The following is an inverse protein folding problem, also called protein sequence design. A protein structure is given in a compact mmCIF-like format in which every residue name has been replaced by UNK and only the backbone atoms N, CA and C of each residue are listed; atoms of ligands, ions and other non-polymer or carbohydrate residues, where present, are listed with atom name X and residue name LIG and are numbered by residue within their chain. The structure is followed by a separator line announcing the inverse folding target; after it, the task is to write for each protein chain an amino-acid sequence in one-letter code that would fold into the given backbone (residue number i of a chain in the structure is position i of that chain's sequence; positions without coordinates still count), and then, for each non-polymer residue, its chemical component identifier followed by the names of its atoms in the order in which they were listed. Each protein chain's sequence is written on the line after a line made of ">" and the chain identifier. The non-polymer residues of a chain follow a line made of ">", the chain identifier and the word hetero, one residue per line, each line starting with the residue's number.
data_IF_077208428452
#
_entry.id   IF_077208428452
#
_cell.length_a   1.000
_cell.length_b   1.000
_cell.length_c   1.000
_cell.angle_alpha   90.00
_cell.angle_beta   90.00
_cell.angle_gamma   90.00
#
_symmetry.space_group_name_H-M   'P 1'
#
loop_
_entity.id
_entity.type
_entity.pdbx_description
1 polymer ?
#
# COMPACT_ATOMS: atom_id res chain seq x y z
N UNK A 1 -5.22 7.79 7.12
CA UNK A 1 -3.84 7.85 6.19
C UNK A 1 -3.54 6.75 5.06
N UNK A 2 -4.94 5.92 4.83
CA UNK A 2 -4.65 4.34 4.10
C UNK A 2 -3.90 4.86 2.84
N UNK A 3 -4.39 6.24 1.83
CA UNK A 3 -3.55 6.12 0.76
C UNK A 3 -1.98 6.25 1.00
N UNK A 4 -1.14 7.02 1.82
CA UNK A 4 0.02 6.95 1.89
C UNK A 4 0.58 5.59 2.39
N UNK A 5 -0.33 4.80 3.24
CA UNK A 5 0.27 3.46 3.54
C UNK A 5 -0.04 2.75 2.23
N UNK A 6 -0.85 2.65 1.49
CA UNK A 6 -1.18 1.99 0.06
C UNK A 6 0.33 2.36 -0.75
N UNK A 7 0.81 3.90 -1.70
CA UNK A 7 1.63 4.09 -2.01
C UNK A 7 3.21 3.72 -1.45
N UNK A 8 2.96 4.03 -0.33
CA UNK A 8 4.60 3.28 0.69
C UNK A 8 4.58 1.68 -0.19
N UNK A 9 3.64 0.79 0.30
CA UNK A 9 3.52 -0.72 0.12
C UNK A 9 4.04 -0.43 -1.67
N UNK A 10 3.02 -0.28 -2.60
CA UNK A 10 3.72 -0.34 -4.05
C UNK A 10 5.09 0.12 -4.00
N UNK A 11 5.41 1.09 -3.76
CA UNK A 11 7.08 1.58 -4.14
C UNK A 11 8.09 0.60 -3.38
N UNK A 12 7.31 -0.18 -1.90
CA UNK A 12 8.11 -0.91 -1.60
C UNK A 12 8.26 -2.27 -2.30
N UNK A 13 7.00 -2.77 -3.02
CA UNK A 13 6.41 -4.35 -3.98
C UNK A 13 7.77 -3.59 -5.18
N UNK A 14 7.81 -2.59 -6.08
CA UNK A 14 8.28 -2.35 -6.81
C UNK A 14 9.89 -2.78 -7.03
N UNK A 15 10.32 -3.06 -5.23
CA UNK A 15 11.80 -3.07 -5.46
C UNK A 15 12.26 -4.40 -5.57
N UNK A 16 11.38 -5.47 -5.37
CA UNK A 16 11.11 -6.92 -5.47
C UNK A 16 12.50 -7.70 -6.57
N UNK A 17 11.99 -7.09 -7.65
CA UNK A 17 12.23 -7.57 -8.90
C UNK A 17 13.97 -7.46 -8.88
N UNK A 18 14.35 -6.68 -8.67
CA UNK A 18 15.77 -6.60 -8.26
C UNK A 18 16.65 -7.49 -7.18
N UNK A 19 15.93 -7.65 -6.68
CA UNK A 19 16.03 -8.70 -5.33
C UNK A 19 16.14 -10.10 -6.56
N UNK A 20 15.19 -10.31 -6.62
CA UNK A 20 15.02 -11.67 -7.37
C UNK A 20 16.30 -11.78 -8.43
N UNK A 21 16.27 -10.73 -9.61
CA UNK A 21 17.56 -10.70 -10.37
C UNK A 21 18.87 -11.29 -9.36
N UNK A 22 18.85 -10.25 -8.67
CA UNK A 22 20.26 -11.05 -7.24
C UNK A 22 20.55 -12.52 -7.07
N UNK A 23 18.66 -13.19 -6.56
CA UNK A 23 18.85 -14.60 -6.38
C UNK A 23 19.07 -15.49 -7.69
N UNK A 24 18.87 -15.00 -9.13
CA UNK A 24 19.28 -15.44 -9.81
C UNK A 24 19.99 -15.71 -10.58
N UNK A 25 21.18 -14.53 -10.07
CA UNK A 25 22.43 -14.56 -10.65
C UNK A 25 23.29 -14.70 -10.30
N UNK A 26 23.33 -15.76 -9.02
CA UNK A 26 23.67 -15.84 -7.96
C UNK A 26 24.75 -14.69 -6.95
N UNK A 27 24.17 -13.47 -6.62
CA UNK A 27 24.78 -12.49 -6.24
C UNK A 27 25.43 -12.58 -4.73
N UNK A 28 26.64 -12.62 -3.81
CA UNK A 28 26.71 -12.70 -2.78
C UNK A 28 26.41 -11.81 -1.95
N UNK A 29 25.71 -10.81 -2.57
CA UNK A 29 25.24 -9.13 -1.90
C UNK A 29 23.64 -9.63 -1.53
N UNK A 30 23.47 -10.82 -2.84
CA UNK A 30 21.24 -11.30 -2.37
C UNK A 30 21.04 -11.01 -0.77
N UNK A 31 21.77 -11.96 -0.07
CA UNK A 31 21.41 -12.05 1.63
C UNK A 31 21.12 -10.72 2.25
N UNK A 32 22.06 -10.06 2.13
CA UNK A 32 22.53 -8.61 2.49
C UNK A 32 21.14 -7.51 2.43
N UNK A 33 21.09 -7.42 0.67
CA UNK A 33 19.97 -7.08 -0.34
C UNK A 33 18.76 -7.03 0.71
N UNK A 34 18.37 -7.97 0.81
CA UNK A 34 16.98 -8.61 1.16
C UNK A 34 16.82 -8.28 2.67
N UNK A 35 17.68 -8.11 3.49
CA UNK A 35 17.53 -8.23 4.80
C UNK A 35 17.74 -6.36 5.25
N UNK A 36 18.34 -6.03 4.29
CA UNK A 36 18.64 -4.13 4.16
C UNK A 36 16.82 -3.74 3.60
N UNK A 37 16.24 -4.51 2.75
CA UNK A 37 15.27 -3.93 1.65
C UNK A 37 14.17 -4.40 3.07
N UNK A 38 14.21 -5.43 3.91
CA UNK A 38 12.75 -5.68 5.01
C UNK A 38 13.47 -4.46 5.35
N UNK A 39 14.43 -4.34 6.45
CA UNK A 39 14.81 -3.33 7.29
C UNK A 39 14.05 -1.60 6.76
N UNK A 40 14.72 -1.52 5.60
CA UNK A 40 14.37 -0.38 5.24
C UNK A 40 12.32 -0.01 4.81
N UNK A 41 11.73 -1.10 4.20
CA UNK A 41 10.58 -1.22 4.19
C UNK A 41 9.44 -0.99 5.67
N UNK A 42 10.48 -1.51 6.92
CA UNK A 42 9.65 -1.20 8.22
C UNK A 42 9.51 -0.09 8.41
N UNK A 43 10.96 0.45 7.95
CA UNK A 43 11.30 1.98 8.54
C UNK A 43 10.16 2.72 8.10
N UNK A 44 9.69 2.97 6.51
CA UNK A 44 9.10 3.48 5.96
C UNK A 44 7.86 3.48 6.22
N UNK A 45 7.22 2.10 6.87
CA UNK A 45 5.92 1.78 7.45
C UNK A 45 5.85 1.91 8.72
N UNK A 46 6.86 2.44 9.51
CA UNK A 46 7.10 2.56 11.32
C UNK A 46 5.89 4.00 11.27
N UNK A 47 5.92 5.19 10.81
CA UNK A 47 5.30 6.31 10.87
C UNK A 47 3.63 6.24 10.95
N UNK A 48 3.78 5.16 9.79
CA UNK A 48 2.71 4.96 9.44
C UNK A 48 1.48 3.89 10.88
N UNK A 49 2.20 3.39 11.46
CA UNK A 49 1.97 2.81 12.65
C UNK A 49 1.19 1.73 11.64
N UNK A 50 1.60 1.01 11.08
CA UNK A 50 1.12 -0.13 10.17
C UNK A 50 2.07 -1.56 11.20
N UNK A 51 0.64 -2.12 11.23
CA UNK A 51 0.88 -3.44 12.05
C UNK A 51 2.06 -4.22 11.49
N UNK A 52 2.24 -4.63 9.91
CA UNK A 52 3.59 -5.19 9.02
C UNK A 52 4.74 -5.15 9.72
N UNK A 53 4.84 -3.97 10.23
CA UNK A 53 6.42 -3.65 10.80
C UNK A 53 6.87 -4.61 11.76
N UNK A 54 6.05 -5.65 12.82
CA UNK A 54 6.34 -6.18 13.68
C UNK A 54 6.34 -8.03 12.74
N UNK A 55 5.72 -7.46 11.86
CA UNK A 55 5.82 -8.91 10.93
C UNK A 55 6.91 -8.85 9.79
N UNK A 56 7.59 -7.99 9.36
CA UNK A 56 8.32 -7.65 8.97
C UNK A 56 9.97 -7.87 9.40
N UNK A 57 10.10 -6.99 10.48
CA UNK A 57 11.32 -7.41 11.84
C UNK A 57 11.70 -8.89 12.28
N UNK A 58 10.44 -9.73 12.49
CA UNK A 58 10.67 -11.28 13.19
C UNK A 58 10.94 -11.92 11.43
N UNK A 59 10.64 -11.69 10.62
CA UNK A 59 11.09 -12.12 9.62
C UNK A 59 12.47 -11.84 8.85
N UNK A 60 12.65 -10.52 9.15
CA UNK A 60 14.36 -9.61 9.09
C UNK A 60 15.11 -10.92 10.39
N UNK A 61 14.98 -11.17 11.80
CA UNK A 61 15.39 -11.40 12.86
C UNK A 61 15.53 -13.17 12.46
N UNK A 62 14.52 -13.55 11.70
CA UNK A 62 14.92 -15.35 10.98
C UNK A 62 16.22 -15.03 10.18
N UNK A 63 16.50 -14.43 9.70
CA UNK A 63 17.42 -14.24 8.38
C UNK A 63 18.22 -13.92 9.31
N UNK A 64 18.50 -13.37 9.81
CA UNK A 64 20.16 -13.09 10.47
C UNK A 64 20.45 -14.26 11.46
N UNK A 65 19.17 -15.19 12.26
CA UNK A 65 19.52 -16.03 13.09
C UNK A 65 20.06 -17.61 11.98
N UNK A 66 19.66 -17.39 10.76
CA UNK A 66 20.82 -18.26 10.08
C UNK A 66 22.18 -18.22 10.22
N UNK A 67 22.90 -17.01 10.70
CA UNK A 67 23.90 -16.71 10.58
C UNK A 67 24.39 -17.63 12.02
N UNK A 68 23.66 -17.36 13.17
CA UNK A 68 23.49 -18.57 14.41
C UNK A 68 23.22 -19.66 14.66
N UNK A 69 22.88 -20.52 13.16
CA UNK A 69 22.83 -21.76 12.83
C UNK A 69 21.31 -22.24 12.42
N UNK A 70 20.09 -21.10 13.18
CA UNK A 70 19.05 -21.43 12.27
C UNK A 70 19.10 -22.00 11.23
N UNK A 71 18.35 -23.71 10.95
CA UNK A 71 17.65 -23.75 9.83
C UNK A 71 16.03 -23.95 9.89
N UNK A 72 15.38 -23.73 8.59
CA UNK A 72 13.90 -23.78 8.45
C UNK A 72 13.89 -24.98 7.70
N UNK A 73 12.55 -25.65 8.82
CA UNK A 73 12.63 -27.19 8.70
C UNK A 73 12.06 -27.10 7.17
N UNK A 74 11.31 -26.48 6.35
CA UNK A 74 10.57 -26.46 5.46
C UNK A 74 11.63 -26.51 4.26
N UNK A 75 12.76 -25.64 4.41
CA UNK A 75 14.18 -26.06 3.28
C UNK A 75 15.38 -26.40 3.73
N UNK A 76 15.19 -27.61 4.77
CA UNK A 76 15.94 -28.64 5.00
C UNK A 76 15.77 -29.59 3.66
N UNK A 77 16.51 -29.84 2.47
CA UNK A 77 17.15 -30.90 1.78
C UNK A 77 18.56 -31.42 2.09
N UNK A 78 18.63 -32.45 2.61
CA UNK A 78 20.06 -33.64 3.00
C UNK A 78 21.39 -33.27 2.27
N UNK A 79 20.94 -32.65 0.77
CA UNK A 79 22.42 -32.28 -0.08
C UNK A 79 22.77 -30.66 -0.21
N UNK A 80 21.59 -30.03 0.33
CA UNK A 80 22.35 -28.50 -0.18
C UNK A 80 23.44 -27.94 1.29
N UNK A 81 24.62 -27.13 0.37
CA UNK A 81 25.39 -26.59 0.74
C UNK A 81 24.75 -25.61 1.69
N UNK A 82 25.61 -25.34 3.18
CA UNK A 82 24.68 -24.13 4.17
C UNK A 82 24.43 -22.72 3.40
N UNK A 83 25.34 -22.04 2.39
CA UNK A 83 24.86 -20.81 1.59
C UNK A 83 23.95 -21.10 0.56
N UNK A 84 23.79 -22.50 0.15
CA UNK A 84 22.43 -22.47 -0.68
C UNK A 84 20.91 -22.72 -0.20
N UNK A 85 21.21 -22.85 1.31
CA UNK A 85 19.99 -23.58 2.19
C UNK A 85 19.69 -21.97 2.48
N UNK A 86 20.68 -21.35 3.03
CA UNK A 86 20.38 -19.45 3.71
C UNK A 86 20.25 -18.85 2.68
N UNK A 87 20.18 -18.86 1.16
CA UNK A 87 19.82 -18.10 0.23
C UNK A 87 18.36 -18.80 -0.18
N UNK A 88 17.85 -19.73 -0.61
CA UNK A 88 16.59 -20.02 -0.66
C UNK A 88 15.93 -20.16 0.50
N UNK A 89 16.45 -19.96 1.67
CA UNK A 89 15.27 -19.62 2.83
C UNK A 89 15.01 -17.97 2.69
N UNK A 90 16.07 -17.35 2.53
CA UNK A 90 15.65 -15.87 2.53
C UNK A 90 14.73 -15.66 0.75
N UNK A 91 14.91 -16.08 0.33
CA UNK A 91 14.06 -16.03 -1.21
C UNK A 91 12.52 -16.77 -0.73
N UNK A 92 12.10 -17.67 -0.01
CA UNK A 92 10.94 -18.27 0.94
C UNK A 92 10.21 -17.34 1.95
N UNK A 93 11.61 -16.62 2.77
CA UNK A 93 11.30 -15.37 3.44
C UNK A 93 10.19 -14.10 3.04
N UNK A 94 11.13 -13.53 1.62
CA UNK A 94 10.68 -12.40 0.96
C UNK A 94 9.45 -12.62 0.19
N UNK A 95 9.09 -13.92 -0.08
CA UNK A 95 7.85 -14.48 -0.68
C UNK A 95 6.85 -14.02 0.38
N UNK A 96 7.10 -14.36 1.81
CA UNK A 96 5.99 -14.38 2.35
C UNK A 96 5.86 -12.99 2.80
N UNK A 97 7.04 -11.87 2.88
CA UNK A 97 6.76 -10.89 2.87
C UNK A 97 5.96 -9.98 2.05
N UNK A 98 6.58 -10.18 0.62
CA UNK A 98 5.69 -9.85 -0.03
C UNK A 98 4.37 -9.98 -0.38
N UNK A 99 3.63 -11.59 0.44
CA UNK A 99 2.24 -11.51 0.55
C UNK A 99 1.54 -10.88 1.12
N UNK A 100 2.20 -10.89 2.38
CA UNK A 100 1.60 -10.36 3.64
C UNK A 100 1.83 -8.60 3.30
N UNK A 101 2.29 -8.03 2.60
CA UNK A 101 2.55 -6.52 1.47
C UNK A 101 0.99 -6.81 0.86
N UNK A 102 0.91 -7.39 0.02
CA UNK A 102 -0.22 -7.99 -1.27
C UNK A 102 -1.33 -8.02 -0.23
N UNK A 103 -1.85 -8.38 0.89
CA UNK A 103 -3.03 -8.82 1.49
C UNK A 103 -3.15 -7.36 2.05
N UNK A 104 -2.29 -6.92 2.51
CA UNK A 104 -2.55 -5.41 3.21
C UNK A 104 -2.98 -4.71 1.93
N UNK A 105 -2.44 -4.58 0.93
CA UNK A 105 -3.01 -3.66 -0.32
C UNK A 105 -4.32 -4.15 -1.09
N UNK A 106 -4.84 -5.12 -0.85
CA UNK A 106 -5.76 -5.57 -1.42
C UNK A 106 -6.64 -5.21 -0.20
N UNK A 107 -6.52 -5.17 1.42
CA UNK A 107 -7.36 -4.75 2.03
C UNK A 107 -8.09 -3.36 1.66
N UNK A 108 -6.98 -2.52 1.50
CA UNK A 108 -7.04 -1.38 1.43
C UNK A 108 -7.67 -0.73 0.12
N UNK A 109 -7.24 -1.80 -0.91
CA UNK A 109 -7.99 -1.64 -2.23
C UNK A 109 -9.40 -2.00 -1.89
N UNK A 110 -9.72 -2.80 -1.49
CA UNK A 110 -11.56 -2.95 -1.11
C UNK A 110 -11.95 -2.05 -0.63
N UNK A 111 -11.52 -1.46 0.63
CA UNK A 111 -11.67 -0.68 1.34
C UNK A 111 -12.14 0.79 0.73
N UNK A 112 -11.06 1.31 -0.17
CA UNK A 112 -11.15 2.20 -1.03
C UNK A 112 -12.20 1.90 -2.30
N UNK A 113 -12.66 1.05 -2.75
CA UNK A 113 -13.97 0.66 -3.47
C UNK A 113 -14.95 1.17 -2.69
N UNK A 114 -15.45 0.47 -1.77
CA UNK A 114 -16.53 0.74 -0.60
C UNK A 114 -16.66 2.24 -0.88
N UNK A 115 -15.57 3.01 -0.60
CA UNK A 115 -15.77 4.24 0.14
C UNK A 115 -15.67 4.79 -1.55
N UNK A 116 -15.37 4.69 -2.89
CA UNK A 116 -15.55 5.11 -3.84
C UNK A 116 -16.77 5.26 -4.87
N UNK A 117 -17.44 4.08 -3.93
CA UNK A 117 -19.19 3.63 -4.76
C UNK A 117 -19.59 4.62 -4.29
N UNK A 118 -19.66 5.06 -2.88
CA UNK A 118 -20.45 6.49 -2.22
C UNK A 118 -20.27 7.51 -2.36
N UNK A 119 -18.95 7.90 -2.57
CA UNK A 119 -18.33 8.82 -2.84
C UNK A 119 -19.01 9.80 -4.25
N UNK A 120 -18.61 8.67 -5.30
CA UNK A 120 -19.46 8.85 -6.43
C UNK A 120 -20.78 8.96 -6.45
N UNK A 121 -21.82 7.95 -5.27
CA UNK A 121 -23.18 8.86 -5.33
C UNK A 121 -23.14 9.95 -4.88
N UNK A 122 -22.42 10.53 -3.86
CA UNK A 122 -22.47 11.66 -2.96
C UNK A 122 -22.15 12.59 -4.43
N UNK A 123 -20.83 12.67 -5.12
CA UNK A 123 -21.08 13.68 -6.52
C UNK A 123 -22.22 13.83 -7.59
N UNK A 124 -22.56 12.31 -7.92
CA UNK A 124 -23.90 12.46 -8.52
C UNK A 124 -24.92 13.25 -8.02
N UNK A 125 -25.38 12.99 -7.05
CA UNK A 125 -26.62 13.87 -6.26
C UNK A 125 -25.93 15.36 -6.00
N UNK A 126 -24.82 15.74 -5.29
CA UNK A 126 -24.34 17.00 -4.92
C UNK A 126 -24.28 17.49 -6.35
N UNK A 127 -23.98 17.71 -7.37
CA UNK A 127 -23.58 18.01 -8.94
C UNK A 127 -25.15 17.42 -9.90
N UNK A 128 -26.32 17.21 -9.62
CA UNK A 128 -27.53 16.93 -10.00
C UNK A 128 -27.67 18.01 -10.97
N UNK A 129 -27.81 19.33 -10.02
CA UNK A 129 -28.99 20.42 -10.40
C UNK A 129 -27.94 21.58 -10.63
N UNK A 130 -26.53 21.19 -10.66
CA UNK A 130 -25.03 22.28 -11.14
C UNK A 130 -24.14 21.38 -11.29
N UNK A 131 -23.69 21.25 -13.07
CA UNK A 131 -22.68 21.32 -13.10
C UNK A 131 -21.62 20.98 -12.70
N UNK A 132 -20.70 20.08 -12.39
CA UNK A 132 -19.07 19.99 -12.12
C UNK A 132 -18.44 21.25 -12.68
N UNK A 133 -17.60 22.30 -12.16
CA UNK A 133 -16.78 23.01 -12.18
C UNK A 133 -15.53 22.68 -12.79
N UNK A 134 -15.32 22.47 -14.55
CA UNK A 134 -14.05 22.17 -14.80
C UNK A 134 -12.82 22.99 -14.57
N UNK A 135 -12.04 22.37 -13.50
CA UNK A 135 -10.79 23.27 -14.06
C UNK A 135 -9.89 22.70 -14.64
N UNK A 136 -8.37 23.59 -15.07
CA UNK A 136 -7.65 23.64 -15.59
C UNK A 136 -6.33 22.24 -15.08
N UNK A 137 -6.08 22.29 -13.95
CA UNK A 137 -5.81 21.60 -12.65
C UNK A 137 -6.68 21.33 -11.71
N UNK A 138 -6.24 19.90 -11.42
CA UNK A 138 -6.75 19.47 -10.35
C UNK A 138 -6.01 19.71 -9.02
N UNK A 139 -6.44 20.72 -8.40
CA UNK A 139 -5.16 20.84 -7.19
C UNK A 139 -6.17 20.68 -5.75
N UNK A 140 -5.16 20.66 -5.12
CA UNK A 140 -5.94 20.36 -3.23
C UNK A 140 -6.94 21.47 -3.04
N UNK A 141 -6.46 22.70 -3.50
CA UNK A 141 -7.45 23.66 -2.81
C UNK A 141 -9.09 23.08 -4.22
N UNK A 142 -8.95 22.89 -5.06
CA UNK A 142 -10.18 22.56 -6.17
C UNK A 142 -11.05 21.07 -5.13
N UNK A 143 -10.02 20.14 -4.65
CA UNK A 143 -10.52 19.08 -4.05
C UNK A 143 -11.55 19.26 -2.40
N UNK A 144 -11.18 20.58 -2.12
CA UNK A 144 -11.35 21.02 -0.71
C UNK A 144 -12.76 21.70 -0.94
N UNK A 145 -12.53 22.70 -2.29
CA UNK A 145 -13.74 23.55 -2.44
C UNK A 145 -15.27 22.42 -2.93
N UNK A 146 -14.32 21.22 -3.75
CA UNK A 146 -15.45 20.16 -4.04
C UNK A 146 -16.51 19.30 -2.86
N UNK A 147 -15.38 19.31 -1.80
CA UNK A 147 -15.75 18.35 -0.77
C UNK A 147 -16.69 19.51 0.11
N UNK A 148 -16.44 20.88 0.09
CA UNK A 148 -17.37 21.37 0.76
C UNK A 148 -18.43 21.78 0.24
N UNK A 149 -18.86 21.99 -0.87
CA UNK A 149 -20.12 21.93 -1.69
C UNK A 149 -20.56 20.78 -1.79
N UNK A 150 -20.22 19.69 -1.25
CA UNK A 150 -20.92 18.72 -1.11
C UNK A 150 -21.43 18.38 0.56
N UNK A 151 -20.84 19.10 1.07
CA UNK A 151 -21.80 19.24 2.84
C UNK A 151 -22.75 20.57 3.27
N UNK A 152 -23.25 21.12 1.53
CA UNK A 152 -23.74 22.33 1.93
C UNK A 152 -25.21 21.82 1.38
N UNK A 153 -25.29 20.92 0.48
CA UNK A 153 -26.63 20.60 -0.21
C UNK A 153 -27.33 19.82 1.33
N UNK A 154 -28.35 19.63 1.42
CA UNK A 154 -29.56 18.85 2.44
C UNK A 154 -29.64 17.24 1.86
N UNK A 155 -29.80 17.11 0.90
CA UNK A 155 -29.65 15.81 0.24
C UNK A 155 -28.51 14.83 0.28
N UNK A 156 -27.77 15.47 0.52
CA UNK A 156 -25.89 14.86 0.84
C UNK A 156 -25.02 14.73 1.92
N UNK A 157 -25.95 15.82 2.70
CA UNK A 157 -25.44 15.79 4.05
C UNK A 157 -25.40 14.54 5.25
N UNK A 158 -26.16 13.46 4.83
CA UNK A 158 -25.70 12.40 5.96
C UNK A 158 -24.86 11.89 5.43
N UNK A 159 -24.25 11.71 4.15
CA UNK A 159 -23.34 10.66 3.12
C UNK A 159 -22.00 11.59 3.84
N UNK A 160 -22.10 12.60 3.19
CA UNK A 160 -21.29 13.66 2.97
C UNK A 160 -20.19 13.66 5.09
N UNK A 161 -21.61 14.08 6.02
CA UNK A 161 -20.91 13.50 7.56
C UNK A 161 -20.49 12.24 7.62
N UNK A 162 -21.20 10.88 6.83
CA UNK A 162 -20.80 9.54 7.60
C UNK A 162 -18.89 9.56 6.94
N UNK A 163 -19.06 9.76 5.38
CA UNK A 163 -17.05 9.79 4.58
C UNK A 163 -16.03 10.49 5.67
N UNK A 164 -16.66 11.99 5.70
CA UNK A 164 -16.20 12.88 6.67
C UNK A 164 -15.41 12.52 7.92
N UNK A 165 -16.37 11.48 9.00
CA UNK A 165 -15.96 10.78 10.01
C UNK A 165 -15.46 9.61 10.05
N UNK A 166 -15.65 8.71 9.05
CA UNK A 166 -14.90 7.43 8.35
C UNK A 166 -13.67 7.73 7.45
N UNK A 167 -13.41 9.31 7.12
CA UNK A 167 -12.11 8.97 6.32
C UNK A 167 -11.29 10.37 6.65
N UNK A 168 -9.80 10.16 6.99
CA UNK A 168 -9.11 11.35 7.03
C UNK A 168 -9.31 11.88 5.76
N UNK A 169 -8.88 13.41 5.61
CA UNK A 169 -8.73 14.29 4.91
C UNK A 169 -7.66 13.66 3.77
N UNK A 170 -6.84 13.56 4.09
CA UNK A 170 -6.08 13.07 2.96
C UNK A 170 -6.46 11.85 2.10
N UNK A 171 -7.04 10.77 3.11
CA UNK A 171 -7.84 9.86 2.42
C UNK A 171 -9.24 10.03 1.19
N UNK A 172 -9.90 11.11 1.91
CA UNK A 172 -10.36 11.97 0.49
C UNK A 172 -10.30 12.05 -0.19
N UNK A 173 -9.37 13.48 0.03
CA UNK A 173 -9.00 13.82 -1.16
C UNK A 173 -8.11 12.83 -2.14
N UNK A 174 -7.11 11.83 -1.88
CA UNK A 174 -6.97 10.94 -2.56
C UNK A 174 -8.00 10.30 -3.90
N UNK A 175 -9.13 9.84 -3.14
CA UNK A 175 -10.39 9.29 -3.37
C UNK A 175 -10.82 10.33 -4.48
N UNK A 176 -11.15 11.86 -3.89
CA UNK A 176 -12.39 12.45 -4.83
C UNK A 176 -10.92 12.70 -6.14
N UNK A 177 -9.58 12.74 -6.30
CA UNK A 177 -8.77 13.13 -7.06
C UNK A 177 -9.11 11.67 -7.86
N UNK A 178 -8.69 10.34 -7.78
CA UNK A 178 -8.78 9.70 -8.79
C UNK A 178 -10.44 9.79 -9.48
N UNK A 179 -11.71 9.65 -8.36
CA UNK A 179 -12.63 9.55 -9.16
C UNK A 179 -13.29 10.88 -10.46
N UNK A 180 -12.75 12.08 -9.67
CA UNK A 180 -12.94 13.67 -10.75
C UNK A 180 -12.18 13.23 -11.84
N UNK A 181 -10.52 12.65 -11.80
CA UNK A 181 -9.81 12.48 -13.30
C UNK A 181 -10.19 11.47 -13.72
N UNK A 182 -11.05 10.35 -13.77
CA UNK A 182 -11.58 9.45 -14.12
C UNK A 182 -13.48 10.16 -14.85
N UNK A 183 -13.86 10.84 -14.77
CA UNK A 183 -14.90 11.56 -15.00
C UNK A 183 -14.53 12.28 -15.85
N UNK A 184 -13.53 13.57 -15.43
CA UNK A 184 -12.88 14.53 -16.39
C UNK A 184 -11.90 14.38 -17.83
N UNK A 185 -11.41 13.35 -17.44
CA UNK A 185 -11.19 12.37 -18.29
C UNK A 185 -12.14 11.76 -19.55
N UNK A 186 -12.92 11.41 -19.10
CA UNK A 186 -14.05 10.89 -20.11
C UNK A 186 -14.85 11.70 -21.15
N UNK A 187 -14.62 13.15 -20.94
CA UNK A 187 -15.02 14.74 -21.73
C UNK A 187 -14.51 14.78 -22.40
#
# INVERSE_FOLDING_TARGET
>A
MQSVLKETIITQLMLLPALSDKYLAQESSYVVDAAQWLKNTEVKLAPLRSPLVSTLSSLRGLIEACDDGYQDPSVQSHSRSKRKGKRAFVAATLSKAEHQLNEELQRIEQHFSEANDKLAQLLALGFAKQPLPIPETLTTHYLDSIWQTLGEHTDTQTMFLYLQARYSATDRRYLLQQLLHNMLAQQ
#
